data_IF_658742856267
#
_entry.id   IF_658742856267
#
_cell.length_a   1.000
_cell.length_b   1.000
_cell.length_c   1.000
_cell.angle_alpha   90.00
_cell.angle_beta   90.00
_cell.angle_gamma   90.00
#
_symmetry.space_group_name_H-M   'P 1'
#
loop_
_entity.id
_entity.type
_entity.pdbx_description
1 polymer ?
#
# COMPACT_ATOMS: atom_id res chain seq x y z
N UNK A 1 23.16 -13.79 9.54
CA UNK A 1 22.31 -14.06 8.36
C UNK A 1 21.30 -15.08 8.69
N UNK A 2 21.36 -16.38 9.75
CA UNK A 2 19.95 -17.06 10.00
C UNK A 2 18.79 -16.20 10.82
N UNK A 3 19.39 -15.53 11.66
CA UNK A 3 18.73 -15.15 12.74
C UNK A 3 18.45 -14.00 12.21
N UNK A 4 18.85 -12.95 11.31
CA UNK A 4 18.52 -11.63 10.21
C UNK A 4 17.00 -12.40 9.38
N UNK A 5 16.89 -13.57 8.94
CA UNK A 5 16.02 -13.47 8.58
C UNK A 5 15.03 -14.50 9.39
N UNK A 6 15.00 -14.86 10.68
CA UNK A 6 13.90 -15.50 11.37
C UNK A 6 13.54 -14.22 12.05
N UNK A 7 14.34 -12.84 12.17
CA UNK A 7 13.40 -11.07 12.83
C UNK A 7 13.08 -10.99 11.62
N UNK A 8 13.16 -11.04 10.20
CA UNK A 8 12.15 -10.52 9.35
C UNK A 8 10.97 -11.33 8.81
N UNK A 9 11.53 -12.62 9.54
CA UNK A 9 9.77 -13.17 9.39
C UNK A 9 9.24 -13.38 10.51
N UNK A 10 9.78 -12.99 11.19
CA UNK A 10 8.79 -12.15 13.14
C UNK A 10 8.00 -10.96 12.49
N UNK A 11 9.27 -10.24 12.09
CA UNK A 11 8.31 -8.36 11.52
C UNK A 11 7.62 -8.61 10.53
N UNK A 12 7.48 -9.62 9.37
CA UNK A 12 6.34 -10.07 8.49
C UNK A 12 4.97 -10.16 9.25
N UNK A 13 5.02 -11.69 9.66
CA UNK A 13 4.12 -12.11 10.67
C UNK A 13 3.31 -11.11 11.96
N UNK A 14 4.02 -10.37 12.40
CA UNK A 14 3.79 -9.03 13.17
C UNK A 14 2.80 -8.12 11.90
N UNK A 15 3.08 -7.81 11.11
CA UNK A 15 2.89 -6.82 10.42
C UNK A 15 1.02 -7.41 10.01
N UNK A 16 1.12 -8.84 9.76
CA UNK A 16 0.17 -9.52 9.02
C UNK A 16 -1.10 -9.27 10.21
N UNK A 17 -0.41 -9.62 11.73
CA UNK A 17 -1.35 -10.27 12.87
C UNK A 17 -2.02 -8.56 13.17
N UNK A 18 -1.34 -7.47 13.20
CA UNK A 18 -1.97 -6.00 13.03
C UNK A 18 -3.41 -6.15 12.46
N UNK A 19 -3.61 -6.67 11.16
CA UNK A 19 -4.98 -6.95 10.72
C UNK A 19 -5.99 -7.34 10.87
N UNK A 20 -5.39 -8.38 11.40
CA UNK A 20 -6.15 -9.81 11.95
C UNK A 20 -6.77 -10.13 13.15
N UNK A 21 -5.85 -9.54 14.31
CA UNK A 21 -6.33 -10.10 15.88
C UNK A 21 -6.73 -8.50 16.26
N UNK A 22 -6.95 -7.82 15.75
CA UNK A 22 -8.01 -6.43 16.90
C UNK A 22 -9.00 -6.73 17.21
N UNK A 23 -9.06 -6.53 18.88
CA UNK A 23 -9.79 -6.51 19.77
C UNK A 23 -10.08 -5.33 20.46
N UNK A 24 -11.56 -4.98 20.39
CA UNK A 24 -11.25 -3.56 21.31
C UNK A 24 -13.29 -3.55 21.59
N UNK A 25 -13.33 -2.64 22.56
CA UNK A 25 -14.65 -2.23 22.85
C UNK A 25 -14.78 -0.97 21.81
N UNK A 26 -16.12 -0.41 21.63
CA UNK A 26 -16.02 1.13 21.32
C UNK A 26 -15.84 1.66 22.38
N UNK A 27 -15.18 2.22 21.90
CA UNK A 27 -14.88 3.76 22.86
C UNK A 27 -16.43 4.61 23.94
N UNK A 28 -15.96 4.31 25.12
CA UNK A 28 -17.21 4.84 25.64
C UNK A 28 -17.61 5.89 25.09
N UNK A 29 -19.17 6.64 25.25
CA UNK A 29 -19.57 7.58 24.93
C UNK A 29 -18.82 9.05 25.58
N UNK A 30 -18.51 8.77 26.55
CA UNK A 30 -18.35 9.54 27.37
C UNK A 30 -16.68 9.42 27.88
N UNK A 31 -15.22 10.09 27.51
CA UNK A 31 -14.19 9.73 28.04
C UNK A 31 -13.85 10.34 29.32
N UNK A 32 -13.34 10.32 30.19
CA UNK A 32 -12.85 11.52 31.53
C UNK A 32 -11.58 11.93 30.67
N UNK A 33 -11.54 13.17 31.65
CA UNK A 33 -10.51 13.82 31.42
C UNK A 33 -9.37 13.47 31.36
N UNK A 34 -8.62 12.36 32.07
CA UNK A 34 -7.42 11.47 31.86
C UNK A 34 -7.64 10.71 31.00
N UNK A 35 -8.86 10.11 30.64
CA UNK A 35 -8.24 9.22 29.04
C UNK A 35 -7.91 10.19 28.11
N UNK A 36 -8.69 11.44 28.00
CA UNK A 36 -8.56 12.17 26.73
C UNK A 36 -7.13 13.05 26.85
N UNK A 37 -6.55 13.24 27.99
CA UNK A 37 -5.23 13.42 28.40
C UNK A 37 -4.10 12.27 27.81
N UNK A 38 -4.28 11.38 28.17
CA UNK A 38 -3.77 9.91 27.74
C UNK A 38 -4.32 9.94 26.16
N UNK A 39 -4.49 9.97 25.88
CA UNK A 39 -4.99 9.66 24.27
C UNK A 39 -4.46 10.79 23.24
N UNK A 40 -4.35 11.53 23.85
CA UNK A 40 -3.71 13.00 23.20
C UNK A 40 -2.47 12.95 23.43
N UNK A 41 -1.70 12.13 24.33
CA UNK A 41 0.10 11.60 24.91
C UNK A 41 0.14 10.90 23.23
N UNK A 42 -0.89 9.63 23.67
CA UNK A 42 -0.48 8.65 22.32
C UNK A 42 -0.21 9.03 20.74
N UNK A 43 -1.69 9.76 20.69
CA UNK A 43 -1.70 10.54 19.70
C UNK A 43 -0.62 11.20 18.88
N UNK A 44 0.11 11.98 19.88
CA UNK A 44 0.91 13.04 19.79
C UNK A 44 1.95 11.96 19.66
N UNK A 45 2.69 11.77 20.80
CA UNK A 45 3.98 10.24 20.35
C UNK A 45 3.80 9.86 18.80
N UNK A 46 2.49 9.12 18.53
CA UNK A 46 2.83 8.75 16.85
C UNK A 46 3.36 9.93 15.63
N UNK A 47 2.66 10.80 16.27
CA UNK A 47 3.47 12.44 15.11
C UNK A 47 4.62 12.65 15.50
N UNK A 48 4.94 12.61 16.73
CA UNK A 48 6.11 13.20 16.71
C UNK A 48 7.64 12.39 17.09
N UNK A 49 7.29 10.97 17.25
CA UNK A 49 8.40 9.94 17.84
C UNK A 49 7.93 9.34 16.80
N UNK A 50 7.05 7.92 17.08
CA UNK A 50 6.64 6.59 16.81
C UNK A 50 7.14 6.99 15.14
N UNK A 51 6.68 7.27 14.26
CA UNK A 51 6.31 7.43 12.89
C UNK A 51 7.69 7.99 12.31
N UNK A 52 8.51 9.29 12.71
CA UNK A 52 9.87 9.67 12.34
C UNK A 52 10.53 8.77 12.99
N UNK A 53 10.50 8.01 13.67
CA UNK A 53 11.60 7.00 14.61
C UNK A 53 11.58 5.67 13.40
N UNK A 54 10.19 5.27 12.80
CA UNK A 54 10.11 4.23 12.21
C UNK A 54 10.98 4.37 10.43
N UNK A 55 10.58 5.80 9.87
CA UNK A 55 11.16 6.21 8.76
C UNK A 55 12.77 6.45 8.88
N UNK A 56 13.03 6.66 10.03
CA UNK A 56 15.12 6.85 10.39
C UNK A 56 15.47 5.18 10.06
N UNK A 57 14.60 4.48 11.09
CA UNK A 57 15.11 3.07 11.43
C UNK A 57 14.53 2.14 9.82
N UNK A 58 13.56 2.60 8.83
CA UNK A 58 13.81 2.00 7.40
C UNK A 58 15.02 2.67 6.57
N UNK A 59 15.77 3.68 6.80
CA UNK A 59 16.06 4.31 6.12
C UNK A 59 17.76 3.23 6.30
N UNK A 60 17.95 3.69 7.30
CA UNK A 60 19.06 2.72 8.19
C UNK A 60 18.83 1.45 7.87
N UNK A 61 18.38 1.01 7.72
CA UNK A 61 18.10 -0.88 7.15
C UNK A 61 18.96 -0.62 5.65
N UNK A 62 18.33 0.39 4.88
CA UNK A 62 18.61 0.41 3.36
C UNK A 62 19.84 0.57 3.76
N UNK A 63 20.47 0.94 4.14
CA UNK A 63 21.98 1.34 4.14
C UNK A 63 22.82 0.09 5.01
N UNK A 64 22.30 -0.11 5.99
CA UNK A 64 22.85 -1.82 6.66
C UNK A 64 22.95 -2.75 5.44
N UNK A 65 22.19 -2.65 4.40
CA UNK A 65 21.94 -4.28 3.49
C UNK A 65 22.91 -3.84 2.54
N UNK A 66 23.69 -2.24 2.32
CA UNK A 66 24.14 -1.59 1.39
C UNK A 66 23.61 -1.89 0.23
N UNK A 67 22.73 -1.80 -0.40
CA UNK A 67 21.61 -1.94 -1.19
C UNK A 67 21.54 -0.35 -2.24
N UNK A 68 22.26 0.24 -1.91
CA UNK A 68 22.63 2.19 -2.65
C UNK A 68 23.48 1.20 -3.44
N UNK A 69 24.64 1.01 -3.29
CA UNK A 69 26.62 0.67 -4.30
C UNK A 69 26.62 -0.78 -4.30
N UNK A 70 25.64 -1.60 -4.58
CA UNK A 70 25.71 -2.51 -5.46
C UNK A 70 25.30 -2.94 -7.01
N UNK A 71 26.32 -2.01 -7.61
CA UNK A 71 26.20 -1.44 -9.14
C UNK A 71 26.63 -3.38 -9.62
N UNK A 72 26.82 -4.16 -8.90
CA UNK A 72 27.44 -5.71 -9.77
C UNK A 72 27.17 -6.50 -9.42
N UNK A 73 25.85 -6.59 -8.35
CA UNK A 73 25.02 -7.58 -7.87
C UNK A 73 25.75 -8.40 -7.16
N UNK A 74 27.02 -8.62 -7.19
CA UNK A 74 28.10 -8.33 -6.13
C UNK A 74 28.29 -7.64 -4.48
N UNK A 75 27.61 -6.41 -4.36
CA UNK A 75 28.35 -6.04 -3.26
C UNK A 75 28.54 -6.20 -2.13
N UNK A 76 28.96 -5.42 -1.55
CA UNK A 76 29.47 -5.86 0.31
C UNK A 76 28.62 -6.62 0.83
N UNK A 77 28.90 -7.60 1.83
CA UNK A 77 28.39 -8.05 2.92
C UNK A 77 27.64 -7.40 3.85
N UNK A 78 26.15 -7.45 4.25
CA UNK A 78 25.45 -6.53 5.10
C UNK A 78 26.32 -5.98 6.41
N UNK A 79 26.40 -5.60 6.92
CA UNK A 79 26.38 -5.47 7.95
C UNK A 79 25.24 -6.10 8.84
N UNK A 80 25.50 -7.81 9.40
CA UNK A 80 24.72 -8.19 10.33
C UNK A 80 24.10 -8.01 11.95
N UNK A 81 25.25 -7.14 12.00
CA UNK A 81 24.98 -6.52 13.59
C UNK A 81 24.61 -5.17 13.40
N UNK A 82 24.60 -4.34 12.90
CA UNK A 82 23.79 -3.17 12.69
C UNK A 82 22.46 -3.76 12.17
N UNK A 83 22.11 -4.65 11.34
CA UNK A 83 20.74 -4.70 10.59
C UNK A 83 20.08 -5.89 11.77
N UNK A 84 20.54 -6.32 12.87
CA UNK A 84 19.52 -6.99 13.64
C UNK A 84 19.66 -6.11 14.51
N UNK A 85 19.92 -4.85 15.00
CA UNK A 85 19.89 -3.55 16.32
C UNK A 85 18.49 -2.59 15.67
N UNK A 86 19.06 -2.44 14.38
CA UNK A 86 17.89 -1.89 13.66
C UNK A 86 16.25 -2.78 13.42
N UNK A 87 16.87 -4.21 12.53
CA UNK A 87 15.50 -4.72 12.88
C UNK A 87 14.44 -4.55 14.13
N UNK A 88 15.53 -4.81 15.62
CA UNK A 88 14.96 -5.13 17.12
C UNK A 88 14.48 -3.38 16.92
N UNK A 89 15.13 -2.48 16.53
CA UNK A 89 13.93 -0.90 17.06
C UNK A 89 12.71 -0.90 16.05
N UNK A 90 12.93 -1.44 14.71
CA UNK A 90 12.07 -1.40 14.03
C UNK A 90 10.54 -2.25 14.18
N UNK A 91 10.56 -3.20 15.23
CA UNK A 91 10.36 -4.12 15.77
C UNK A 91 9.20 -3.12 16.62
N UNK A 92 10.17 -2.90 17.66
CA UNK A 92 9.78 -2.24 18.90
C UNK A 92 9.10 -0.86 18.78
N UNK A 93 9.36 -0.15 17.59
CA UNK A 93 8.13 0.89 17.00
C UNK A 93 6.96 0.37 16.16
N UNK A 94 6.72 -0.49 15.99
CA UNK A 94 5.85 -1.09 15.61
C UNK A 94 4.75 -1.63 17.07
N UNK A 95 5.65 -2.38 17.59
CA UNK A 95 4.35 -2.63 18.88
C UNK A 95 4.16 -1.41 19.58
N UNK A 96 4.87 -0.15 19.73
CA UNK A 96 4.33 1.10 20.24
C UNK A 96 2.97 1.65 19.19
N UNK A 97 3.65 1.63 17.97
CA UNK A 97 2.42 2.27 17.02
C UNK A 97 1.25 1.20 17.30
N UNK A 98 1.07 -0.32 17.35
CA UNK A 98 0.29 -0.55 17.53
C UNK A 98 -0.98 -0.39 18.64
N UNK A 99 0.23 -0.74 20.50
CA UNK A 99 -0.11 -0.67 21.60
C UNK A 99 -1.37 0.82 21.20
N UNK A 100 -0.41 2.11 20.74
CA UNK A 100 -0.78 3.67 20.74
C UNK A 100 -2.04 3.48 19.54
N UNK A 101 -2.52 3.06 18.97
CA UNK A 101 -3.61 3.04 17.70
C UNK A 101 -4.88 2.33 18.50
N UNK A 102 -4.52 0.86 18.89
CA UNK A 102 -5.58 0.17 19.73
C UNK A 102 -6.17 0.98 20.77
N UNK A 103 -5.00 1.96 21.19
CA UNK A 103 -5.76 2.42 22.63
C UNK A 103 -6.75 3.72 21.84
N UNK A 104 -5.96 4.87 20.89
CA UNK A 104 -6.98 5.73 20.41
C UNK A 104 -7.90 5.58 19.49
N UNK A 105 -8.27 4.50 19.21
CA UNK A 105 -8.87 3.86 17.68
C UNK A 105 -8.80 2.67 17.79
N UNK A 106 -9.65 2.20 19.49
CA UNK A 106 -10.16 0.81 18.98
C UNK A 106 -11.06 -0.08 18.38
N UNK A 107 -10.60 -0.80 17.48
CA UNK A 107 -11.49 -1.71 16.67
C UNK A 107 -12.58 -2.53 16.86
N UNK A 108 -13.68 -2.10 16.93
CA UNK A 108 -14.89 -3.02 17.33
C UNK A 108 -14.87 -4.26 17.06
N UNK A 109 -15.27 -5.09 18.14
CA UNK A 109 -15.24 -7.12 17.52
C UNK A 109 -16.76 -7.08 16.92
N UNK A 110 -16.51 -7.68 15.69
CA UNK A 110 -17.50 -7.93 14.84
C UNK A 110 -17.94 -9.75 15.78
N UNK A 111 -18.52 -9.70 16.48
CA UNK A 111 -18.97 -10.98 16.52
C UNK A 111 -19.88 -11.23 15.47
N UNK A 112 -18.94 -12.38 15.26
CA UNK A 112 -19.51 -13.49 14.35
C UNK A 112 -21.17 -13.30 13.48
N UNK A 113 -21.07 -12.49 12.31
CA UNK A 113 -21.33 -12.93 10.94
C UNK A 113 -21.06 -11.86 9.89
N UNK A 114 -20.57 -12.35 8.75
CA UNK A 114 -20.42 -11.71 7.81
C UNK A 114 -21.86 -10.87 6.94
N UNK A 115 -22.18 -10.28 8.04
CA UNK A 115 -22.58 -8.59 7.52
C UNK A 115 -22.17 -7.78 6.94
N UNK A 116 -21.71 -7.80 5.43
CA UNK A 116 -21.08 -6.13 5.04
C UNK A 116 -21.66 -5.29 5.59
N UNK A 117 -22.29 -5.20 6.52
CA UNK A 117 -22.73 -3.75 7.29
C UNK A 117 -21.76 -3.51 7.60
N UNK A 118 -21.08 -2.39 6.74
CA UNK A 118 -19.96 -1.35 7.78
C UNK A 118 -21.05 -0.55 8.75
N UNK A 119 -20.91 -1.12 10.36
CA UNK A 119 -21.42 -0.48 11.56
C UNK A 119 -20.95 0.73 11.75
N UNK A 120 -20.92 1.96 10.90
CA UNK A 120 -20.45 2.96 10.93
C UNK A 120 -21.15 3.63 13.01
N UNK A 121 -20.32 4.06 13.47
CA UNK A 121 -20.39 4.31 15.10
C UNK A 121 -21.44 4.78 15.24
N UNK A 122 -22.56 5.33 15.69
CA UNK A 122 -23.74 6.03 15.81
C UNK A 122 -22.71 7.37 16.51
N UNK A 123 -23.39 8.56 15.70
CA UNK A 123 -22.50 9.90 15.55
C UNK A 123 -22.21 10.17 17.42
N UNK A 124 -21.41 10.00 17.64
CA UNK A 124 -21.21 10.29 18.65
C UNK A 124 -21.30 11.78 19.50
N UNK A 125 -22.25 12.59 19.88
CA UNK A 125 -22.72 13.67 19.79
C UNK A 125 -21.44 14.50 20.59
N UNK A 126 -20.79 13.99 21.83
CA UNK A 126 -19.76 14.16 22.59
C UNK A 126 -18.51 14.25 22.21
N UNK A 127 -17.75 14.41 20.73
CA UNK A 127 -16.58 14.18 20.75
C UNK A 127 -16.43 15.73 20.29
N UNK A 128 -17.17 16.57 20.52
CA UNK A 128 -16.95 18.18 19.85
C UNK A 128 -15.78 18.43 20.74
N UNK A 129 -15.49 18.50 22.05
CA UNK A 129 -14.53 19.08 22.80
C UNK A 129 -13.15 17.69 23.39
N UNK A 130 -13.32 17.21 22.54
CA UNK A 130 -11.76 16.07 22.62
C UNK A 130 -10.63 16.34 21.52
N UNK A 131 -10.95 17.51 20.95
CA UNK A 131 -10.06 18.19 20.11
C UNK A 131 -8.93 17.23 19.12
N UNK A 132 -7.41 16.94 19.62
CA UNK A 132 -7.15 16.10 18.57
C UNK A 132 -7.34 14.76 18.83
N UNK A 133 -7.93 14.28 19.44
CA UNK A 133 -8.32 12.72 20.00
C UNK A 133 -10.15 12.64 19.44
N UNK A 134 -10.50 13.44 18.83
CA UNK A 134 -11.98 13.21 18.39
C UNK A 134 -11.98 11.72 17.60
N UNK A 135 -13.13 11.19 17.61
CA UNK A 135 -13.28 9.46 17.42
C UNK A 135 -12.70 9.82 16.08
N UNK A 136 -13.43 10.83 14.97
CA UNK A 136 -13.28 10.95 13.41
C UNK A 136 -11.94 10.75 13.12
N UNK A 137 -10.83 11.51 13.90
CA UNK A 137 -9.18 11.73 13.63
C UNK A 137 -8.67 10.84 13.81
N UNK A 138 -8.42 10.00 15.46
CA UNK A 138 -8.18 8.67 15.29
C UNK A 138 -8.56 7.22 14.63
N UNK A 139 -9.89 7.47 14.30
CA UNK A 139 -10.12 6.56 13.08
C UNK A 139 -9.39 7.10 11.96
N UNK A 140 -9.27 8.13 11.28
CA UNK A 140 -8.81 7.84 10.31
C UNK A 140 -6.99 8.07 10.08
N UNK A 141 -6.75 8.30 11.17
CA UNK A 141 -5.18 8.14 11.79
C UNK A 141 -4.62 6.61 11.63
N UNK A 142 -6.02 5.55 11.69
CA UNK A 142 -5.84 4.39 12.39
C UNK A 142 -5.94 3.87 10.48
N UNK A 143 -6.74 4.20 9.69
CA UNK A 143 -7.34 4.10 8.46
C UNK A 143 -6.31 3.93 7.49
N UNK A 144 -4.84 5.18 8.15
CA UNK A 144 -3.79 5.09 7.09
C UNK A 144 -2.66 4.35 7.52
N UNK A 145 -2.12 4.03 9.23
CA UNK A 145 -1.33 3.45 9.60
C UNK A 145 -1.12 1.88 9.02
N UNK A 146 -2.62 1.57 9.41
CA UNK A 146 -3.31 -0.01 9.12
C UNK A 146 -2.85 -1.05 8.00
N UNK A 147 -3.15 0.15 6.69
CA UNK A 147 -2.73 -0.19 5.38
C UNK A 147 -1.20 -0.33 5.27
N UNK A 148 -1.19 0.91 5.72
CA UNK A 148 0.50 0.99 5.48
C UNK A 148 1.70 -0.11 6.01
N UNK A 149 1.23 -0.44 7.59
CA UNK A 149 2.10 -1.64 8.06
C UNK A 149 1.78 -3.00 7.41
N UNK A 150 0.93 -3.49 7.08
CA UNK A 150 -0.45 -4.55 7.12
C UNK A 150 0.16 -4.96 5.68
N UNK A 151 0.05 -3.87 4.43
CA UNK A 151 0.18 -4.37 2.78
C UNK A 151 1.80 -3.23 2.55
N UNK A 152 2.25 -2.60 2.98
CA UNK A 152 3.40 -1.74 2.51
C UNK A 152 4.26 -2.26 2.86
N UNK A 153 4.63 -2.45 4.48
CA UNK A 153 5.81 -2.79 5.61
C UNK A 153 6.02 -4.34 5.63
N UNK A 154 5.07 -4.87 5.24
CA UNK A 154 4.96 -6.41 5.11
C UNK A 154 5.35 -6.67 3.57
N UNK A 155 5.27 -5.63 3.00
CA UNK A 155 6.08 -6.35 1.25
C UNK A 155 7.31 -5.77 1.61
N UNK A 156 7.30 -4.95 2.13
CA UNK A 156 9.27 -4.45 1.96
C UNK A 156 9.56 -5.83 2.71
N UNK A 157 9.38 -5.97 3.99
CA UNK A 157 10.24 -7.09 4.99
C UNK A 157 10.18 -8.42 3.97
N UNK A 158 9.26 -8.25 3.22
CA UNK A 158 9.16 -10.12 2.16
C UNK A 158 10.06 -9.46 1.18
N UNK A 159 10.45 -8.55 0.43
CA UNK A 159 11.55 -7.90 -0.21
C UNK A 159 13.03 -8.32 0.49
N UNK A 160 13.24 -7.74 0.96
CA UNK A 160 14.44 -7.78 2.43
C UNK A 160 14.81 -9.52 2.27
N UNK A 161 13.83 -10.66 3.00
CA UNK A 161 14.12 -11.91 2.89
C UNK A 161 14.49 -12.51 1.51
N UNK A 162 13.56 -12.25 0.68
CA UNK A 162 13.86 -12.44 -0.73
C UNK A 162 15.62 -12.05 -1.18
N UNK A 163 15.82 -10.70 -0.89
CA UNK A 163 17.15 -10.39 -0.73
C UNK A 163 18.18 -11.16 0.13
N UNK A 164 18.31 -11.89 1.27
CA UNK A 164 19.16 -12.83 2.24
C UNK A 164 18.82 -14.13 1.30
N UNK A 165 17.76 -14.46 0.86
CA UNK A 165 17.78 -15.70 0.39
C UNK A 165 18.63 -15.43 -0.65
N UNK A 166 18.87 -14.64 -2.06
CA UNK A 166 19.57 -14.81 -3.38
C UNK A 166 20.89 -14.95 -3.01
N UNK A 167 21.24 -13.81 -2.04
CA UNK A 167 22.62 -13.68 -1.30
C UNK A 167 23.40 -15.04 -0.55
N UNK A 168 22.07 -16.01 -0.37
CA UNK A 168 22.89 -17.49 0.19
C UNK A 168 22.56 -18.33 -0.33
N UNK A 169 21.66 -18.33 -1.46
CA UNK A 169 22.08 -19.80 -2.80
C UNK A 169 22.16 -19.48 -3.61
N UNK A 170 22.55 -18.18 -4.10
CA UNK A 170 22.91 -17.55 -5.33
C UNK A 170 22.03 -18.20 -6.54
N UNK A 171 20.51 -18.32 -6.26
CA UNK A 171 19.70 -18.50 -6.95
C UNK A 171 18.36 -18.13 -5.80
N UNK A 172 17.38 -17.00 -6.46
CA UNK A 172 16.35 -16.97 -5.74
C UNK A 172 14.99 -18.11 -6.39
N UNK A 173 14.44 -18.33 -5.24
CA UNK A 173 13.36 -19.49 -5.21
C UNK A 173 11.86 -18.47 -5.29
N UNK A 174 11.45 -18.63 -6.70
CA UNK A 174 10.03 -17.68 -6.62
C UNK A 174 8.95 -18.29 -7.19
N UNK A 175 8.31 -18.80 -5.94
CA UNK A 175 7.48 -19.54 -5.72
C UNK A 175 6.00 -18.40 -6.27
N UNK A 176 5.88 -17.08 -6.75
CA UNK A 176 4.97 -16.10 -6.88
C UNK A 176 5.30 -15.17 -8.04
N UNK A 177 5.88 -15.50 -8.97
CA UNK A 177 6.53 -14.95 -9.98
C UNK A 177 6.63 -15.67 -11.37
N UNK A 178 6.05 -15.36 -12.41
CA UNK A 178 6.05 -15.49 -13.85
C UNK A 178 7.05 -15.15 -14.56
N UNK A 179 8.30 -14.62 -13.69
CA UNK A 179 9.73 -14.19 -14.36
C UNK A 179 10.42 -15.20 -15.01
N UNK A 180 10.18 -15.46 -16.25
CA UNK A 180 11.61 -16.13 -17.37
C UNK A 180 12.72 -15.82 -16.30
N UNK A 181 13.56 -17.30 -16.14
CA UNK A 181 14.71 -17.36 -15.97
C UNK A 181 16.24 -16.24 -16.11
N UNK A 182 16.22 -15.58 -15.38
CA UNK A 182 16.87 -14.54 -15.22
C UNK A 182 18.36 -14.84 -15.13
N UNK A 183 19.56 -14.26 -15.28
CA UNK A 183 20.43 -14.57 -14.57
C UNK A 183 20.95 -14.16 -12.86
N UNK A 184 21.03 -14.72 -12.04
CA UNK A 184 21.08 -14.48 -10.93
C UNK A 184 21.40 -13.32 -10.17
N UNK A 185 22.58 -12.72 -11.03
CA UNK A 185 22.84 -11.26 -10.52
C UNK A 185 22.02 -9.80 -11.28
N UNK A 186 21.06 -10.15 -12.23
CA UNK A 186 20.02 -9.49 -12.86
C UNK A 186 18.99 -9.03 -11.78
N UNK A 187 18.38 -10.48 -10.94
CA UNK A 187 17.54 -10.72 -10.18
C UNK A 187 17.76 -9.32 -8.92
N UNK A 188 18.86 -9.99 -8.54
CA UNK A 188 19.53 -9.87 -7.29
C UNK A 188 19.63 -7.85 -7.74
N UNK A 189 19.95 -7.50 -8.42
CA UNK A 189 19.67 -5.62 -8.97
C UNK A 189 18.05 -5.36 -9.04
N UNK A 190 17.52 -5.90 -9.40
CA UNK A 190 15.77 -5.91 -9.89
C UNK A 190 15.55 -5.63 -7.96
N UNK A 191 15.90 -6.13 -7.52
CA UNK A 191 15.16 -6.71 -5.92
C UNK A 191 15.83 -5.08 -5.23
N UNK A 192 17.16 -4.98 -5.29
CA UNK A 192 18.04 -3.74 -4.76
C UNK A 192 17.03 -2.85 -5.27
N UNK A 193 16.65 -2.64 -6.52
CA UNK A 193 16.03 -1.02 -7.22
C UNK A 193 14.18 -1.45 -6.09
N UNK A 194 14.01 -2.59 -6.58
CA UNK A 194 12.48 -2.38 -5.52
C UNK A 194 12.60 -1.96 -4.47
N UNK A 195 13.77 -2.52 -3.40
CA UNK A 195 13.59 -2.10 -1.81
C UNK A 195 13.94 -0.97 -2.00
N UNK A 196 15.09 -0.17 -2.87
CA UNK A 196 15.22 1.22 -2.37
C UNK A 196 13.59 2.42 -2.99
N UNK A 197 12.72 1.55 -3.68
CA UNK A 197 11.79 2.02 -4.63
C UNK A 197 10.98 2.15 -3.03
N UNK A 198 10.40 1.07 -2.68
CA UNK A 198 9.53 0.42 -1.43
C UNK A 198 9.85 1.98 -0.50
N UNK A 199 11.55 1.65 0.58
CA UNK A 199 11.76 2.77 1.73
C UNK A 199 11.54 4.00 0.99
N UNK A 200 11.35 4.24 0.28
CA UNK A 200 11.52 5.92 -0.41
C UNK A 200 9.75 6.00 -0.06
N UNK A 201 9.49 5.17 -0.93
CA UNK A 201 7.74 5.30 -0.94
C UNK A 201 7.41 4.86 0.71
N UNK A 202 7.57 4.24 1.03
CA UNK A 202 7.25 3.85 2.63
C UNK A 202 7.72 5.45 3.50
N UNK A 203 8.94 5.88 3.38
CA UNK A 203 9.36 7.63 3.65
C UNK A 203 8.28 8.52 3.54
N UNK A 204 7.74 8.63 2.20
CA UNK A 204 6.85 9.38 2.00
C UNK A 204 5.37 9.47 2.51
N UNK A 205 5.23 7.73 2.33
CA UNK A 205 3.86 7.73 3.40
C UNK A 205 3.73 8.11 4.64
N UNK A 206 5.14 7.90 5.33
CA UNK A 206 4.92 8.26 6.67
C UNK A 206 4.55 9.89 6.47
N UNK A 207 5.76 10.31 6.00
CA UNK A 207 5.34 12.24 6.01
C UNK A 207 3.84 12.36 5.70
N UNK A 208 3.30 11.64 4.77
CA UNK A 208 1.85 11.99 4.34
C UNK A 208 0.88 11.80 5.76
N UNK A 209 1.19 10.53 6.01
CA UNK A 209 0.50 10.21 7.65
C UNK A 209 0.72 11.57 9.04
N UNK A 210 1.82 11.71 9.05
CA UNK A 210 2.14 12.82 9.98
C UNK A 210 1.52 14.04 9.74
N UNK A 211 1.61 14.46 8.10
CA UNK A 211 1.37 15.83 7.55
C UNK A 211 -0.19 16.11 7.86
N UNK A 212 -1.27 14.43 7.42
CA UNK A 212 -2.58 14.56 7.54
C UNK A 212 -2.97 14.26 9.10
N UNK A 213 -2.61 13.87 9.78
CA UNK A 213 -2.81 13.66 11.33
C UNK A 213 -2.76 15.41 11.82
N UNK A 214 -1.98 16.47 11.31
CA UNK A 214 -2.21 18.00 11.49
C UNK A 214 -2.88 18.67 11.33
N UNK A 215 -3.51 17.80 10.05
CA UNK A 215 -4.52 18.23 9.62
C UNK A 215 -5.87 19.72 10.47
N UNK A 216 -6.49 20.24 10.11
CA UNK A 216 -7.60 20.57 11.18
C UNK A 216 -8.89 19.57 10.31
N UNK A 217 -9.51 19.87 11.09
CA UNK A 217 -10.92 18.93 10.62
C UNK A 217 -11.82 19.17 9.40
N UNK A 218 -11.70 20.57 9.08
CA UNK A 218 -12.16 21.04 7.63
C UNK A 218 -11.19 20.43 6.72
N UNK A 219 -10.01 20.69 6.68
CA UNK A 219 -8.97 20.20 5.64
C UNK A 219 -9.14 18.84 6.06
N UNK A 220 -8.89 17.75 6.90
CA UNK A 220 -9.54 16.70 6.95
C UNK A 220 -10.56 16.81 5.86
N UNK A 221 -11.85 16.79 6.17
CA UNK A 221 -12.72 16.46 5.98
C UNK A 221 -12.87 17.16 3.92
N UNK A 222 -12.04 18.29 4.21
CA UNK A 222 -11.94 18.85 2.41
C UNK A 222 -11.14 17.74 1.57
N UNK A 223 -10.79 17.24 2.41
CA UNK A 223 -8.58 15.98 1.61
C UNK A 223 -9.86 14.82 1.62
N UNK A 224 -10.71 14.31 2.33
CA UNK A 224 -11.82 13.09 1.85
C UNK A 224 -12.50 13.55 1.17
N UNK A 225 -13.27 14.32 0.76
CA UNK A 225 -14.47 14.82 0.18
C UNK A 225 -13.53 14.69 -1.83
N UNK A 226 -12.43 15.39 -1.78
CA UNK A 226 -11.58 15.83 -3.22
C UNK A 226 -10.76 14.47 -3.46
N UNK A 227 -10.71 13.12 -2.65
CA UNK A 227 -10.97 12.41 -2.81
C UNK A 227 -11.92 11.35 -3.47
N UNK A 228 -13.22 11.17 -3.06
CA UNK A 228 -14.18 11.06 -3.03
C UNK A 228 -14.50 11.55 -4.24
N UNK A 229 -14.50 12.61 -4.45
CA UNK A 229 -14.85 12.56 -6.11
C UNK A 229 -13.99 12.57 -7.23
N UNK A 230 -12.75 12.55 -6.91
CA UNK A 230 -12.21 11.93 -8.09
C UNK A 230 -12.51 10.72 -8.37
N UNK A 231 -12.23 9.96 -7.37
CA UNK A 231 -12.74 8.49 -7.56
C UNK A 231 -14.26 7.97 -8.67
N UNK A 232 -15.29 9.17 -8.24
CA UNK A 232 -16.41 9.27 -8.91
C UNK A 232 -16.17 9.17 -9.87
N UNK A 233 -15.70 10.38 -10.17
CA UNK A 233 -14.81 11.29 -11.34
C UNK A 233 -14.26 10.24 -12.66
N UNK A 234 -13.58 9.30 -12.15
CA UNK A 234 -12.58 8.22 -12.90
C UNK A 234 -13.36 7.56 -12.93
N UNK A 235 -14.38 6.59 -12.10
CA UNK A 235 -15.44 5.59 -12.21
C UNK A 235 -16.40 6.13 -13.09
N UNK A 236 -16.70 7.09 -13.27
CA UNK A 236 -17.84 7.76 -14.18
C UNK A 236 -17.28 7.63 -15.59
N UNK A 237 -16.25 8.52 -15.96
CA UNK A 237 -15.37 8.67 -16.85
C UNK A 237 -15.38 7.11 -17.12
N UNK A 238 -14.63 6.12 -16.86
CA UNK A 238 -14.59 4.78 -17.27
C UNK A 238 -16.34 4.00 -17.88
N UNK A 239 -16.99 4.21 -16.90
CA UNK A 239 -18.35 3.54 -17.26
C UNK A 239 -19.20 4.32 -18.41
N UNK A 240 -19.06 5.55 -18.60
CA UNK A 240 -19.07 6.62 -20.30
C UNK A 240 -18.29 5.48 -21.01
N UNK A 241 -16.86 5.55 -20.90
CA UNK A 241 -16.30 5.03 -22.31
C UNK A 241 -16.99 3.38 -22.62
N UNK A 242 -17.00 2.68 -21.28
CA UNK A 242 -17.45 1.26 -21.64
C UNK A 242 -18.98 1.59 -22.39
N UNK A 243 -19.74 2.15 -22.16
CA UNK A 243 -21.07 2.32 -22.68
C UNK A 243 -20.93 2.70 -23.98
N UNK A 244 -19.98 3.69 -24.23
CA UNK A 244 -19.42 4.52 -25.80
C UNK A 244 -18.78 3.33 -26.58
N UNK A 245 -18.24 2.42 -25.89
CA UNK A 245 -17.80 1.07 -27.15
C UNK A 245 -18.98 0.25 -26.93
N UNK A 246 -19.94 0.29 -26.24
CA UNK A 246 -21.17 -1.08 -26.36
C UNK A 246 -22.02 -0.22 -27.31
N UNK A 247 -22.16 0.99 -27.27
CA UNK A 247 -23.08 1.35 -28.46
C UNK A 247 -22.47 1.53 -30.13
N UNK A 248 -20.87 1.43 -29.87
CA UNK A 248 -20.45 1.50 -30.86
C UNK A 248 -20.28 -0.27 -31.94
N UNK A 249 -20.34 -0.82 -30.78
CA UNK A 249 -19.89 -2.01 -31.24
C UNK A 249 -21.38 -2.73 -31.72
N UNK A 250 -22.86 -1.94 -30.77
CA UNK A 250 -23.94 -2.77 -31.44
C UNK A 250 -24.38 -2.01 -33.15
N UNK A 251 -23.77 -1.04 -32.85
CA UNK A 251 -23.92 -0.20 -34.12
C UNK A 251 -23.37 -0.54 -35.40
N UNK A 252 -22.55 -1.79 -34.61
CA UNK A 252 -21.21 -2.08 -36.03
C UNK A 252 -22.46 -3.51 -36.33
N UNK A 253 -22.64 -4.27 -35.45
CA UNK A 253 -23.63 -4.88 -35.52
C UNK A 253 -24.28 -4.87 -36.60
N UNK A 254 -25.66 -4.22 -36.04
CA UNK A 254 -26.79 -4.09 -36.83
C UNK A 254 -26.52 -3.49 -38.00
N UNK A 255 -25.12 -2.59 -38.29
CA UNK A 255 -24.75 -2.77 -39.64
C UNK A 255 -24.21 -3.59 -40.56
N UNK A 256 -23.72 -4.58 -39.50
CA UNK A 256 -23.29 -6.10 -39.97
C UNK A 256 -24.35 -6.77 -40.61
N UNK A 257 -25.24 -7.31 -39.99
CA UNK A 257 -26.78 -7.63 -40.60
C UNK A 257 -27.93 -7.07 -42.03
N UNK A 258 -27.33 -5.40 -42.32
CA UNK A 258 -27.84 -4.92 -43.43
C UNK A 258 -26.91 -4.80 -44.71
N UNK A 259 -25.60 -5.73 -44.77
CA UNK A 259 -24.75 -5.89 -45.95
C UNK A 259 -24.83 -7.44 -46.32
N UNK A 260 -25.75 -8.45 -45.51
CA UNK A 260 -25.46 -10.02 -45.54
C UNK A 260 -26.53 -10.52 -47.11
N UNK A 261 -27.25 -9.08 -47.52
CA UNK A 261 -28.60 -9.61 -48.00
C UNK A 261 -28.98 -8.65 -49.51
N UNK A 262 -27.61 -8.25 -50.10
CA UNK A 262 -27.68 -8.86 -51.69
C UNK A 262 -26.31 -8.38 -52.19
N UNK A 263 -25.85 -9.64 -53.34
CA UNK A 263 -24.85 -9.05 -54.09
C UNK A 263 -24.45 -10.48 -54.49
N UNK A 264 -24.40 -11.35 -55.09
CA UNK A 264 -24.11 -12.52 -56.07
C UNK A 264 -22.79 -12.45 -56.94
N UNK A 265 -21.82 -12.40 -57.01
CA UNK A 265 -20.97 -12.56 -58.29
C UNK A 265 -20.43 -11.80 -58.67
N UNK A 266 -18.59 -12.06 -58.26
CA UNK A 266 -17.95 -11.77 -59.12
C UNK A 266 -16.63 -12.22 -58.26
N UNK A 267 -15.99 -13.77 -58.79
CA UNK A 267 -14.91 -14.33 -58.77
C UNK A 267 -13.61 -13.11 -58.95
N UNK A 268 -12.69 -12.85 -58.04
CA UNK A 268 -11.24 -12.75 -59.23
C UNK A 268 -10.27 -13.25 -57.68
N UNK A 269 -9.55 -14.12 -58.00
CA UNK A 269 -8.59 -15.06 -56.82
C UNK A 269 -7.21 -14.26 -56.79
N UNK A 270 -6.93 -14.37 -55.32
CA UNK A 270 -5.63 -14.45 -54.68
C UNK A 270 -4.45 -14.52 -55.16
N UNK A 271 -3.64 -13.13 -55.14
CA UNK A 271 -2.57 -13.89 -54.65
C UNK A 271 -1.74 -12.80 -53.65
N UNK A 272 -1.90 -13.33 -52.55
CA UNK A 272 -0.64 -13.13 -51.57
C UNK A 272 0.65 -11.70 -51.68
N UNK A 273 0.52 -10.66 -50.67
CA UNK A 273 1.62 -10.36 -50.09
C UNK A 273 1.62 -10.20 -48.29
N UNK A 274 2.27 -10.81 -47.65
CA UNK A 274 2.45 -11.17 -46.63
C UNK A 274 2.95 -9.78 -45.36
N UNK A 275 1.60 -9.72 -44.81
CA UNK A 275 2.23 -8.50 -43.63
C UNK A 275 1.48 -9.26 -42.46
N UNK A 276 2.54 -9.79 -41.35
CA UNK A 276 1.80 -9.82 -40.05
C UNK A 276 2.54 -8.87 -39.79
N UNK A 277 1.73 -8.05 -38.82
CA UNK A 277 2.30 -7.29 -37.50
C UNK A 277 2.29 -8.08 -36.28
N UNK A 278 2.82 -8.11 -35.49
CA UNK A 278 2.34 -8.37 -33.60
C UNK A 278 2.88 -6.60 -32.85
N UNK A 279 1.93 -5.76 -32.74
CA UNK A 279 1.68 -4.46 -32.03
C UNK A 279 1.14 -5.46 -30.69
N UNK A 280 2.04 -5.69 -29.68
CA UNK A 280 1.27 -5.66 -28.34
C UNK A 280 1.52 -4.86 -27.44
N UNK A 281 0.12 -5.04 -27.02
CA UNK A 281 -0.37 -3.73 -26.05
C UNK A 281 -0.15 -4.19 -24.34
N UNK A 282 1.38 -3.69 -23.68
CA UNK A 282 1.53 -4.06 -22.47
C UNK A 282 1.30 -2.53 -21.71
N UNK A 283 -0.62 -3.01 -21.78
CA UNK A 283 -0.24 -1.79 -20.46
C UNK A 283 0.03 -2.02 -18.70
N UNK A 284 0.79 -1.23 -18.40
CA UNK A 284 1.28 -1.39 -17.18
C UNK A 284 0.06 -0.86 -16.38
N UNK A 285 -0.58 -0.70 -15.42
CA UNK A 285 -1.28 0.09 -14.10
C UNK A 285 0.03 0.68 -13.64
N UNK A 286 -0.23 2.04 -14.18
CA UNK A 286 0.90 3.23 -13.06
C UNK A 286 -0.36 3.47 -12.64
N UNK A 287 -0.55 3.00 -11.03
CA UNK A 287 -1.45 4.14 -10.05
C UNK A 287 0.03 4.68 -9.40
N UNK A 288 -0.72 6.21 -9.01
CA UNK A 288 -0.12 6.58 -7.85
C UNK A 288 1.30 7.51 -8.65
N UNK A 289 1.36 8.61 -9.12
CA UNK A 289 2.23 9.58 -9.58
C UNK A 289 1.21 11.35 -9.35
N UNK A 290 1.28 11.50 -7.50
CA UNK A 290 0.48 13.12 -7.38
C UNK A 290 1.79 13.59 -7.92
N UNK A 291 1.93 14.20 -8.74
CA UNK A 291 2.61 15.74 -8.82
C UNK A 291 2.33 16.96 -8.03
N UNK A 292 3.21 17.44 -7.26
CA UNK A 292 3.06 18.86 -6.23
C UNK A 292 3.39 19.25 -7.74
N UNK A 293 2.40 20.21 -7.94
CA UNK A 293 2.96 21.65 -8.54
C UNK A 293 2.21 22.86 -7.55
N UNK A 294 3.33 23.19 -6.66
CA UNK A 294 2.69 24.78 -6.02
C UNK A 294 3.32 26.06 -7.14
N UNK A 295 2.58 27.26 -6.93
CA UNK A 295 2.93 28.08 -8.01
C UNK A 295 4.19 28.92 -7.69
#
# INVERSE_FOLDING_TARGET
MNQVLDDFRYLKEFCQAMREERTGNWPPEALSNAEITLYKTHYINIQQNLLPTLKVELTELLEAFDVQDSVEGNGPDPDLELTLRIIDRIGYALDQLEISINLIAPMPFFDSEPSFTYHVPPPNTIDEDRGIVKTHRCQALQSLILPFIADYLLMLFWDYERLIEARRSGIVDDDHSHLVDLEPGVEVLDLNRKIIQSTRHASLTIDHIIHFSRLSDFAMIQKKWRTDHKLLATNLALIVAKLGLYTSLKEDEEYAHLFVGQGDHQEEEEEEEEEEGAADHNCIPQLFLIQAKSP
#
